data_IF_391593908257
#
_entry.id   IF_391593908257
#
_cell.length_a   1.000
_cell.length_b   1.000
_cell.length_c   1.000
_cell.angle_alpha   90.00
_cell.angle_beta   90.00
_cell.angle_gamma   90.00
#
_symmetry.space_group_name_H-M   'P 1'
#
loop_
_entity.id
_entity.type
_entity.pdbx_description
1 polymer ?
#
# COMPACT_ATOMS: atom_id res chain seq x y z
N UNK A 1 8.90 -27.93 -4.35
CA UNK A 1 7.76 -27.54 -4.30
C UNK A 1 7.19 -26.95 -3.15
N UNK A 2 7.41 -26.05 -2.70
CA UNK A 2 6.73 -25.09 -1.20
C UNK A 2 5.12 -25.73 -1.22
N UNK A 3 5.20 -26.21 -0.06
CA UNK A 3 3.35 -26.67 0.39
C UNK A 3 3.44 -25.31 1.04
N UNK A 4 2.57 -24.24 1.09
CA UNK A 4 2.19 -23.21 1.52
C UNK A 4 0.74 -23.44 1.50
N UNK A 5 0.36 -23.06 2.38
CA UNK A 5 -0.69 -23.22 3.67
C UNK A 5 -1.74 -22.72 2.47
N UNK A 6 -3.48 -23.03 1.87
CA UNK A 6 -4.15 -22.69 1.88
C UNK A 6 -4.44 -21.96 3.00
N UNK A 7 -4.55 -20.85 2.95
CA UNK A 7 -5.54 -20.20 4.29
C UNK A 7 -7.53 -20.64 3.77
N UNK A 8 -7.36 -21.82 4.38
CA UNK A 8 -8.53 -22.59 4.37
C UNK A 8 -9.58 -21.55 5.00
N UNK A 9 -10.71 -21.77 4.61
CA UNK A 9 -11.80 -20.79 5.11
C UNK A 9 -11.98 -21.05 6.96
N UNK A 10 -11.75 -20.01 7.59
CA UNK A 10 -11.27 -20.94 9.12
C UNK A 10 -12.81 -21.09 9.28
N UNK A 11 -12.93 -21.85 10.57
CA UNK A 11 -14.59 -22.31 11.57
C UNK A 11 -15.14 -20.51 11.91
N UNK A 12 -14.15 -20.26 11.97
CA UNK A 12 -14.47 -18.13 12.26
C UNK A 12 -14.93 -17.59 10.98
N UNK A 13 -14.32 -17.69 9.82
CA UNK A 13 -14.71 -17.19 8.80
C UNK A 13 -16.15 -17.64 8.60
N UNK A 14 -16.54 -18.89 8.60
CA UNK A 14 -17.67 -19.51 8.53
C UNK A 14 -18.63 -19.15 9.31
N UNK A 15 -18.29 -19.05 10.49
CA UNK A 15 -19.22 -18.53 11.39
C UNK A 15 -19.72 -16.36 11.10
N UNK A 16 -18.69 -15.95 11.15
CA UNK A 16 -18.63 -14.72 10.70
C UNK A 16 -19.93 -14.29 9.31
N UNK A 17 -19.77 -15.20 8.14
CA UNK A 17 -20.63 -15.63 7.00
C UNK A 17 -22.29 -15.78 7.37
N UNK A 18 -22.05 -16.81 8.33
CA UNK A 18 -23.58 -17.26 8.76
C UNK A 18 -24.07 -16.40 9.66
N UNK A 19 -23.52 -15.91 9.98
CA UNK A 19 -24.09 -14.63 10.93
C UNK A 19 -24.33 -13.33 10.20
N UNK A 20 -23.39 -12.68 9.61
CA UNK A 20 -24.14 -11.89 8.25
C UNK A 20 -24.94 -12.27 7.73
N UNK A 21 -25.30 -13.45 6.80
CA UNK A 21 -26.69 -14.12 5.55
C UNK A 21 -27.32 -14.44 7.12
N UNK A 22 -27.48 -14.20 8.41
CA UNK A 22 -28.67 -14.63 9.26
C UNK A 22 -29.18 -12.85 9.71
N UNK A 23 -28.29 -12.67 10.04
CA UNK A 23 -28.65 -10.64 10.00
C UNK A 23 -29.11 -9.98 9.04
N UNK A 24 -29.03 -10.36 7.76
CA UNK A 24 -29.68 -10.03 6.59
C UNK A 24 -30.81 -10.94 6.64
N UNK A 25 -31.24 -11.79 6.60
CA UNK A 25 -32.76 -12.57 6.80
C UNK A 25 -33.22 -12.39 8.09
N UNK A 26 -33.03 -11.93 9.04
CA UNK A 26 -33.93 -11.40 10.51
C UNK A 26 -33.74 -10.01 10.25
N UNK A 27 -33.23 -9.29 9.46
CA UNK A 27 -33.45 -8.12 9.66
C UNK A 27 -32.81 -7.69 8.60
N UNK A 28 -33.45 -7.33 7.32
CA UNK A 28 -33.20 -7.10 6.11
C UNK A 28 -32.96 -5.33 6.08
N UNK A 29 -33.44 -4.87 6.91
CA UNK A 29 -33.26 -3.38 7.32
C UNK A 29 -31.99 -2.89 7.53
N UNK A 30 -31.35 -3.92 8.38
CA UNK A 30 -30.01 -3.23 9.05
C UNK A 30 -29.14 -2.15 8.15
N UNK A 31 -29.13 -1.50 8.94
CA UNK A 31 -27.79 -0.46 8.46
C UNK A 31 -26.67 -1.25 8.21
N UNK A 32 -25.34 -0.44 7.65
CA UNK A 32 -24.06 -1.66 7.89
C UNK A 32 -23.25 -0.96 8.96
N UNK A 33 -23.70 0.45 9.85
CA UNK A 33 -23.28 0.52 11.31
C UNK A 33 -23.38 -0.62 12.20
N UNK A 34 -25.06 -0.72 12.05
CA UNK A 34 -25.79 -1.93 12.50
C UNK A 34 -25.09 -3.46 12.34
N UNK A 35 -24.77 -3.68 11.00
CA UNK A 35 -23.86 -4.54 10.58
C UNK A 35 -22.62 -4.68 11.23
N UNK A 36 -22.04 -3.37 11.06
CA UNK A 36 -20.32 -3.57 12.10
C UNK A 36 -20.08 -3.40 13.23
N UNK A 37 -21.42 -2.77 13.67
CA UNK A 37 -21.08 -3.59 15.18
C UNK A 37 -21.38 -4.51 15.37
N UNK A 38 -22.44 -5.40 14.90
CA UNK A 38 -22.80 -6.33 15.46
C UNK A 38 -21.73 -7.68 14.94
N UNK A 39 -21.17 -7.55 13.37
CA UNK A 39 -19.85 -7.79 13.47
C UNK A 39 -18.75 -8.00 14.32
N UNK A 40 -18.41 -6.24 15.21
CA UNK A 40 -17.30 -6.59 15.61
C UNK A 40 -18.31 -6.97 17.56
N UNK A 41 -19.05 -6.63 17.76
CA UNK A 41 -20.09 -7.39 19.08
C UNK A 41 -19.60 -9.19 18.97
N UNK A 42 -20.06 -9.45 17.55
CA UNK A 42 -19.49 -10.99 17.17
C UNK A 42 -18.09 -11.49 17.11
N UNK A 43 -17.47 -10.81 16.96
CA UNK A 43 -16.08 -11.40 16.51
C UNK A 43 -15.19 -10.52 17.85
N UNK A 44 -15.02 -9.58 18.64
CA UNK A 44 -14.61 -9.33 19.68
C UNK A 44 -12.82 -8.94 18.99
N UNK A 45 -13.21 -8.52 17.82
CA UNK A 45 -11.76 -8.34 17.32
C UNK A 45 -11.49 -6.62 17.04
N UNK A 46 -10.63 -5.89 17.17
CA UNK A 46 -9.75 -4.98 16.35
C UNK A 46 -9.81 -5.27 14.82
N UNK A 47 -10.29 -3.96 14.04
CA UNK A 47 -10.52 -4.58 12.41
C UNK A 47 -9.30 -4.37 12.07
N UNK A 48 -9.27 -5.90 11.70
CA UNK A 48 -7.93 -6.54 10.97
C UNK A 48 -8.23 -6.02 9.27
N UNK A 49 -7.38 -6.34 8.41
CA UNK A 49 -7.61 -6.42 7.57
C UNK A 49 -8.74 -6.73 6.25
N UNK A 50 -9.29 -7.91 6.85
CA UNK A 50 -10.53 -8.30 6.66
C UNK A 50 -11.87 -7.97 7.08
N UNK A 51 -11.66 -6.79 8.14
CA UNK A 51 -12.95 -6.18 8.40
C UNK A 51 -13.06 -4.80 7.16
N UNK A 52 -11.96 -4.47 6.53
CA UNK A 52 -12.03 -3.84 5.57
C UNK A 52 -13.02 -4.17 4.29
N UNK A 53 -12.76 -5.65 3.68
CA UNK A 53 -13.28 -6.53 3.12
C UNK A 53 -14.61 -6.96 3.29
N UNK A 54 -14.81 -7.31 4.78
CA UNK A 54 -16.25 -8.25 5.46
C UNK A 54 -17.35 -6.59 5.33
N UNK A 55 -17.04 -5.06 5.45
CA UNK A 55 -17.14 -3.91 5.04
C UNK A 55 -17.70 -3.62 3.70
N UNK A 56 -16.51 -4.12 2.65
CA UNK A 56 -16.61 -3.85 1.34
C UNK A 56 -18.06 -5.17 1.16
N UNK A 57 -18.18 -6.03 1.49
CA UNK A 57 -19.09 -7.22 1.11
C UNK A 57 -20.59 -6.69 1.47
N UNK A 58 -20.48 -6.07 2.61
CA UNK A 58 -21.75 -5.83 3.52
C UNK A 58 -22.39 -4.38 2.64
N UNK A 59 -21.22 -3.35 1.86
CA UNK A 59 -22.11 -2.54 1.15
C UNK A 59 -22.38 -3.45 -0.46
N UNK A 60 -21.63 -4.01 -0.64
CA UNK A 60 -21.75 -4.13 -2.14
C UNK A 60 -23.49 -5.30 -2.20
N UNK A 61 -23.26 -6.60 -1.07
CA UNK A 61 -24.67 -6.89 -0.83
C UNK A 61 -26.17 -5.92 -0.55
N UNK A 62 -25.78 -5.16 0.16
CA UNK A 62 -26.98 -3.83 0.13
C UNK A 62 -27.32 -2.71 -0.95
N UNK A 63 -26.26 -3.14 -2.00
CA UNK A 63 -26.29 -2.81 -3.59
C UNK A 63 -25.36 -1.04 -3.84
N UNK A 64 -24.74 -0.82 -2.37
CA UNK A 64 -24.01 0.09 -2.51
C UNK A 64 -22.66 0.23 -3.51
N UNK A 65 -22.38 -0.19 -4.66
CA UNK A 65 -21.49 -0.89 -5.23
C UNK A 65 -19.61 0.48 -4.87
N UNK A 66 -20.38 1.43 -4.77
CA UNK A 66 -18.98 2.68 -4.75
C UNK A 66 -18.26 2.72 -3.87
N UNK A 67 -19.79 2.49 -2.81
CA UNK A 67 -18.93 2.72 -0.81
C UNK A 67 -18.06 1.06 -1.29
N UNK A 68 -18.91 -0.07 -1.62
CA UNK A 68 -18.14 -0.87 -1.58
C UNK A 68 -16.64 -1.18 -2.61
N UNK A 69 -16.51 -0.92 -3.35
CA UNK A 69 -15.72 -0.34 -4.60
C UNK A 69 -14.62 0.33 -3.71
N UNK A 70 -14.76 1.64 -2.95
CA UNK A 70 -14.04 2.06 -1.94
C UNK A 70 -13.67 1.03 -0.55
N UNK A 71 -14.14 0.93 -0.16
CA UNK A 71 -14.26 -0.05 1.10
C UNK A 71 -12.92 -1.37 0.31
N UNK A 72 -13.07 -1.78 -0.61
CA UNK A 72 -12.28 -2.58 -1.26
C UNK A 72 -10.42 -2.36 -1.33
N UNK A 73 -10.82 -1.08 -1.48
CA UNK A 73 -9.75 -0.05 -1.95
C UNK A 73 -8.66 0.35 -1.08
N UNK A 74 -9.40 0.16 0.30
CA UNK A 74 -8.86 0.95 1.70
C UNK A 74 -7.61 0.03 2.07
N UNK A 75 -7.45 -1.35 1.72
CA UNK A 75 -6.17 -1.90 2.15
C UNK A 75 -5.21 -2.19 0.98
N UNK A 76 -4.10 -1.55 1.76
CA UNK A 76 -3.02 -1.79 0.55
C UNK A 76 -2.68 -3.36 0.02
N UNK A 77 -2.56 -3.10 -1.45
CA UNK A 77 -2.14 -4.42 -2.36
C UNK A 77 -0.83 -5.14 -1.34
N UNK A 78 -0.99 -6.56 -2.05
CA UNK A 78 0.03 -7.04 -1.34
C UNK A 78 1.16 -6.92 -2.21
N UNK A 79 2.52 -6.47 -1.39
CA UNK A 79 3.68 -6.24 -1.69
C UNK A 79 4.29 -7.71 -2.63
N UNK A 80 4.41 -7.72 -3.75
CA UNK A 80 5.32 -8.29 -4.36
C UNK A 80 6.40 -7.94 -5.30
N UNK A 81 7.53 -8.90 -5.39
CA UNK A 81 9.24 -8.85 -6.20
C UNK A 81 8.45 -8.21 -7.00
N UNK A 82 8.24 -8.04 -7.75
CA UNK A 82 7.53 -7.62 -9.44
C UNK A 82 7.34 -6.29 -9.56
N UNK A 83 6.31 -5.84 -8.32
CA UNK A 83 5.92 -4.20 -8.14
C UNK A 83 6.82 -3.39 -7.05
N UNK A 84 8.24 -3.90 -6.49
CA UNK A 84 9.01 -3.37 -6.17
C UNK A 84 9.61 -1.86 -5.87
N UNK A 85 10.00 -2.21 -7.44
CA UNK A 85 10.82 -1.06 -8.15
C UNK A 85 9.68 0.47 -8.73
N UNK A 86 8.19 -0.53 -9.12
CA UNK A 86 6.95 0.44 -9.40
C UNK A 86 6.46 1.54 -8.22
N UNK A 87 6.54 0.83 -6.63
CA UNK A 87 6.16 1.21 -5.52
C UNK A 87 7.27 2.49 -4.66
N UNK A 88 8.47 2.08 -4.91
CA UNK A 88 9.75 2.53 -4.87
C UNK A 88 9.31 4.13 -5.28
N UNK A 89 9.46 3.83 -6.74
CA UNK A 89 9.13 5.00 -7.76
C UNK A 89 8.38 6.12 -7.38
N UNK A 90 7.22 5.29 -6.93
CA UNK A 90 6.05 6.10 -6.80
C UNK A 90 6.00 6.84 -5.15
N UNK A 91 6.32 6.24 -4.39
CA UNK A 91 6.81 6.76 -2.90
C UNK A 91 7.88 7.90 -2.69
N UNK A 92 8.89 7.75 -3.60
CA UNK A 92 10.04 7.78 -3.69
C UNK A 92 9.60 9.70 -4.92
N UNK A 93 8.41 9.63 -5.77
CA UNK A 93 8.56 10.26 -7.00
C UNK A 93 8.69 12.28 -6.12
N UNK A 94 8.85 12.55 -7.19
CA UNK A 94 9.36 14.12 -7.31
C UNK A 94 9.04 14.94 -8.15
N UNK A 95 8.50 16.12 -7.88
CA UNK A 95 8.21 17.84 -9.15
C UNK A 95 9.33 18.30 -8.84
N UNK A 96 10.32 18.16 -7.90
CA UNK A 96 11.67 19.15 -7.54
C UNK A 96 12.22 18.54 -8.06
N UNK A 97 14.19 18.96 -9.23
CA UNK A 97 14.80 18.57 -9.06
C UNK A 97 15.70 17.87 -7.91
N UNK A 98 15.42 19.02 -7.19
CA UNK A 98 17.22 18.73 -6.07
C UNK A 98 16.32 17.30 -5.25
N UNK A 99 14.78 17.27 -4.98
CA UNK A 99 14.58 16.30 -4.65
C UNK A 99 14.71 14.47 -5.45
N UNK A 100 14.36 15.14 -6.66
CA UNK A 100 15.22 13.79 -7.77
C UNK A 100 16.62 13.44 -7.47
N UNK A 101 17.37 14.42 -7.53
CA UNK A 101 18.95 14.16 -6.65
C UNK A 101 19.12 13.55 -5.70
N UNK A 102 18.36 13.58 -4.68
CA UNK A 102 18.80 13.10 -3.14
C UNK A 102 17.45 11.44 -3.21
N UNK A 103 16.74 11.36 -4.56
CA UNK A 103 15.84 10.34 -4.71
C UNK A 103 17.35 9.40 -5.32
N UNK A 104 17.92 9.43 -6.09
CA UNK A 104 18.49 9.00 -7.11
C UNK A 104 19.80 8.62 -6.13
N UNK A 105 20.13 9.48 -5.41
CA UNK A 105 21.40 8.35 -4.08
C UNK A 105 20.82 7.55 -2.99
N UNK A 106 19.27 7.80 -3.30
CA UNK A 106 18.43 6.96 -2.40
C UNK A 106 18.47 5.64 -2.77
N UNK A 107 18.31 5.49 -4.33
CA UNK A 107 18.04 4.27 -5.33
C UNK A 107 19.58 3.50 -5.06
N UNK A 108 20.28 4.56 -5.46
CA UNK A 108 22.18 3.80 -5.47
C UNK A 108 21.88 2.81 -4.52
N UNK A 109 21.69 3.77 -3.05
CA UNK A 109 21.59 2.70 -1.49
C UNK A 109 20.88 1.62 -1.61
N UNK A 110 19.53 1.53 -2.03
CA UNK A 110 18.76 0.68 -2.23
C UNK A 110 19.44 -0.47 -3.59
N UNK A 111 20.18 0.06 -4.65
CA UNK A 111 21.05 -1.08 -5.49
C UNK A 111 21.86 -1.50 -4.37
N UNK A 112 22.55 -0.81 -3.55
CA UNK A 112 24.04 -1.49 -2.71
C UNK A 112 23.43 -2.16 -1.98
N UNK A 113 22.65 -1.88 -1.35
CA UNK A 113 21.65 -2.94 -0.14
C UNK A 113 21.04 -4.82 -0.52
N UNK A 114 21.26 -4.54 -1.23
CA UNK A 114 20.83 -5.47 -2.17
C UNK A 114 20.20 -6.21 -2.11
N UNK A 115 19.74 -7.51 -3.41
CA UNK A 115 18.28 -7.84 -3.57
C UNK A 115 17.85 -8.09 -2.61
N UNK A 116 18.45 -8.57 -1.38
CA UNK A 116 17.91 -9.92 -0.84
C UNK A 116 17.02 -9.34 0.32
N UNK A 117 16.52 -8.26 1.12
CA UNK A 117 15.81 -7.58 1.89
C UNK A 117 14.60 -7.39 1.53
N UNK A 118 13.72 -7.81 2.57
CA UNK A 118 12.05 -7.13 1.90
C UNK A 118 12.25 -5.54 1.42
N UNK A 119 10.89 -5.17 0.88
CA UNK A 119 10.78 -4.07 0.65
C UNK A 119 10.68 -3.25 1.44
N UNK A 120 10.03 -3.85 3.22
CA UNK A 120 9.80 -3.27 4.24
C UNK A 120 11.53 -3.19 5.05
N UNK A 121 12.13 -3.71 4.30
CA UNK A 121 13.61 -3.89 5.12
C UNK A 121 14.56 -2.51 4.33
N UNK A 122 14.40 -2.39 3.32
CA UNK A 122 14.77 -1.24 2.04
C UNK A 122 14.14 0.03 2.43
N UNK A 123 12.93 -0.28 2.96
CA UNK A 123 12.29 1.50 3.19
C UNK A 123 12.83 1.66 4.76
N UNK A 124 13.22 0.96 6.05
CA UNK A 124 14.04 1.05 6.79
C UNK A 124 15.27 1.45 6.98
N UNK A 125 15.75 0.91 5.54
CA UNK A 125 16.99 1.05 6.02
C UNK A 125 17.32 2.54 5.33
N UNK A 126 16.72 2.94 4.23
CA UNK A 126 16.40 4.83 3.65
C UNK A 126 15.76 5.10 4.57
N UNK A 127 14.94 4.81 5.69
CA UNK A 127 14.67 5.75 6.54
C UNK A 127 15.96 6.48 7.72
N UNK A 128 16.52 4.96 8.47
CA UNK A 128 17.55 5.31 8.93
C UNK A 128 18.45 6.39 8.41
N UNK A 129 18.94 6.22 6.72
CA UNK A 129 19.81 7.28 6.26
C UNK A 129 19.36 8.13 6.33
N UNK A 130 18.11 8.64 6.03
CA UNK A 130 17.45 10.53 5.94
C UNK A 130 17.84 10.67 7.27
N UNK A 131 17.63 9.84 8.86
CA UNK A 131 17.63 10.14 9.89
C UNK A 131 19.05 10.37 10.23
N UNK A 132 20.19 9.99 9.78
CA UNK A 132 21.57 10.18 10.11
C UNK A 132 22.01 11.47 9.17
N UNK A 133 21.11 11.58 8.07
CA UNK A 133 21.45 12.87 7.51
C UNK A 133 20.93 13.71 8.40
N UNK A 134 19.85 13.81 8.51
CA UNK A 134 19.02 15.12 9.36
C UNK A 134 19.85 15.26 10.59
N UNK A 135 19.92 14.16 11.52
CA UNK A 135 21.05 14.57 12.76
C UNK A 135 22.67 15.36 12.52
N UNK A 136 22.86 14.74 11.52
CA UNK A 136 23.98 15.84 10.82
C UNK A 136 24.07 17.05 10.59
N UNK A 137 23.05 17.42 10.15
CA UNK A 137 22.48 18.66 9.37
C UNK A 137 22.47 19.86 10.88
N UNK A 138 21.54 19.13 11.37
CA UNK A 138 21.14 19.91 12.74
C UNK A 138 22.18 19.67 13.45
N UNK A 139 23.06 19.24 14.18
CA UNK A 139 24.61 19.29 14.60
C UNK A 139 25.44 20.32 14.06
N UNK A 140 25.86 20.42 12.79
CA UNK A 140 26.90 21.53 12.35
C UNK A 140 26.41 23.01 12.31
N UNK A 141 24.85 22.98 12.06
CA UNK A 141 24.18 24.14 11.85
C UNK A 141 24.65 24.87 13.51
N UNK A 142 25.22 24.50 14.19
CA UNK A 142 25.45 24.94 15.55
C UNK A 142 27.07 25.07 15.67
N UNK A 143 27.90 24.82 14.49
CA UNK A 143 29.25 25.16 14.43
C UNK A 143 29.79 25.78 13.09
N UNK A 144 29.02 26.22 12.29
CA UNK A 144 29.62 27.21 11.37
C UNK A 144 30.41 26.36 9.96
N UNK A 145 30.61 25.47 10.17
CA UNK A 145 31.65 24.85 9.20
C UNK A 145 31.01 24.20 7.68
N UNK A 146 32.06 24.02 6.52
CA UNK A 146 31.48 23.67 5.43
C UNK A 146 31.58 22.30 5.54
N UNK A 147 30.04 21.70 5.08
CA UNK A 147 29.87 20.49 5.33
C UNK A 147 29.71 19.57 3.91
N UNK A 148 30.93 18.18 3.94
CA UNK A 148 30.85 17.03 2.85
C UNK A 148 29.79 16.03 3.46
N UNK A 149 28.42 15.94 2.89
CA UNK A 149 27.98 14.83 3.48
C UNK A 149 28.62 13.50 3.49
N UNK A 150 28.41 12.44 4.88
CA UNK A 150 28.89 11.26 4.48
C UNK A 150 28.55 10.70 3.57
N UNK A 151 28.82 9.49 3.04
CA UNK A 151 27.77 8.56 2.65
C UNK A 151 28.91 7.62 3.50
N UNK A 152 27.47 7.30 3.96
CA UNK A 152 27.59 5.76 4.86
C UNK A 152 28.12 4.69 4.26
N UNK A 153 29.58 4.03 4.65
CA UNK A 153 29.10 2.89 3.58
C UNK A 153 28.28 1.75 5.10
N UNK A 154 27.78 1.39 4.67
CA UNK A 154 26.47 0.34 5.62
C UNK A 154 27.32 -0.67 6.17
N UNK A 155 27.27 -0.37 8.18
CA UNK A 155 27.20 -1.04 8.92
C UNK A 155 26.03 -1.93 9.32
N UNK A 156 25.94 -3.25 8.39
CA UNK A 156 25.01 -3.89 9.08
C UNK A 156 25.44 -4.75 10.02
N UNK A 157 24.72 -4.42 11.21
CA UNK A 157 25.48 -5.62 12.32
C UNK A 157 24.13 -7.30 12.09
N UNK A 158 24.61 -7.50 11.00
CA UNK A 158 23.99 -9.17 11.43
C UNK A 158 24.66 -9.81 12.52
N UNK A 159 23.95 -10.21 13.52
CA UNK A 159 24.25 -11.34 14.38
C UNK A 159 23.62 -12.32 13.27
N UNK A 160 24.95 -13.13 13.15
CA UNK A 160 24.82 -14.64 12.43
C UNK A 160 25.93 -15.21 12.98
N UNK A 161 25.59 -16.29 14.08
CA UNK A 161 26.41 -16.89 14.45
C UNK A 161 26.92 -18.22 13.33
N UNK A 162 28.33 -17.57 12.86
CA UNK A 162 29.24 -18.62 12.18
C UNK A 162 28.64 -18.91 10.55
N UNK A 163 29.88 -18.73 9.90
CA UNK A 163 30.66 -19.70 8.89
C UNK A 163 31.64 -18.52 7.74
N UNK A 164 32.87 -19.07 8.31
CA UNK A 164 34.03 -19.14 7.00
C UNK A 164 34.54 -17.90 6.58
N UNK A 165 35.50 -17.28 7.24
CA UNK A 165 36.51 -16.35 6.19
C UNK A 165 36.66 -16.43 4.88
N UNK A 166 36.27 -15.08 3.62
CA UNK A 166 37.30 -15.54 2.58
C UNK A 166 37.07 -14.38 2.05
N UNK A 167 38.72 -13.44 2.19
CA UNK A 167 39.63 -12.15 2.18
C UNK A 167 38.91 -12.00 0.70
N UNK A 168 38.33 -10.64 0.84
CA UNK A 168 38.47 -10.16 -0.67
C UNK A 168 38.77 -8.12 -0.07
N UNK A 169 40.37 -7.81 -0.76
CA UNK A 169 40.37 -6.84 -0.76
C UNK A 169 39.81 -5.94 -1.47
N UNK A 170 38.81 -4.92 -1.34
CA UNK A 170 38.05 -3.94 -1.78
C UNK A 170 38.70 -2.13 -1.61
N UNK A 171 39.28 -1.67 -2.23
CA UNK A 171 39.50 -0.56 -2.47
C UNK A 171 38.74 0.42 -2.06
N UNK A 172 38.76 1.72 -0.85
CA UNK A 172 38.26 2.91 -0.85
C UNK A 172 38.25 3.56 -1.90
N UNK A 173 36.76 3.89 -2.61
CA UNK A 173 37.14 5.00 -3.46
C UNK A 173 36.34 6.27 -3.09
N UNK A 174 37.53 7.30 -2.76
CA UNK A 174 36.71 8.81 -2.11
C UNK A 174 36.52 9.58 -3.57
N UNK A 175 35.00 9.60 -3.88
CA UNK A 175 34.42 10.49 -4.83
C UNK A 175 35.29 12.07 -4.77
N UNK A 176 36.54 12.38 -5.15
CA UNK A 176 36.33 13.89 -5.18
C UNK A 176 35.80 14.46 -6.04
N UNK A 177 35.33 15.55 -5.69
CA UNK A 177 34.55 16.63 -6.46
C UNK A 177 35.56 17.64 -7.52
N UNK A 178 35.71 17.65 -8.35
CA UNK A 178 37.14 17.82 -9.21
C UNK A 178 36.75 19.50 -9.06
N UNK A 179 37.34 19.99 -8.48
CA UNK A 179 37.94 21.55 -8.18
C UNK A 179 37.96 22.38 -9.44
N UNK A 180 36.54 23.33 -10.06
CA UNK A 180 36.95 24.08 -11.07
C UNK A 180 37.65 25.04 -10.72
N UNK A 181 38.75 25.37 -10.60
CA UNK A 181 39.50 27.21 -10.49
C UNK A 181 38.58 27.92 -11.10
N UNK A 182 38.02 28.42 -10.90
CA UNK A 182 37.42 30.08 -11.16
C UNK A 182 37.19 30.68 -9.81
N UNK A 183 38.19 31.46 -10.14
CA UNK A 183 38.25 32.95 -9.17
C UNK A 183 37.61 33.96 -9.61
N UNK A 184 36.22 34.17 -8.46
CA UNK A 184 34.91 35.14 -8.46
C UNK A 184 34.08 35.37 -6.75
N UNK A 185 34.94 36.23 -6.18
CA UNK A 185 33.77 37.08 -5.33
C UNK A 185 33.70 36.43 -3.93
N UNK A 186 34.00 37.20 -2.98
CA UNK A 186 34.32 36.77 -1.29
C UNK A 186 32.86 36.96 -1.09
N UNK A 187 31.94 37.18 -1.71
CA UNK A 187 30.57 37.29 -1.28
C UNK A 187 29.21 36.84 -1.78
N UNK A 188 29.35 35.56 -2.57
CA UNK A 188 28.19 34.63 -2.60
C UNK A 188 27.96 34.28 -1.13
N UNK A 189 26.98 35.31 -0.73
CA UNK A 189 25.98 35.30 0.97
C UNK A 189 26.20 34.18 1.35
N UNK A 190 26.71 34.17 2.97
CA UNK A 190 26.13 32.79 3.93
C UNK A 190 24.95 33.13 3.90
N UNK A 191 23.95 33.77 3.55
CA UNK A 191 22.62 33.81 2.95
C UNK A 191 22.54 32.85 2.56
N UNK A 192 22.82 32.82 1.09
CA UNK A 192 22.67 31.83 0.13
C UNK A 192 22.66 30.36 0.59
N UNK A 193 23.90 30.03 1.45
CA UNK A 193 24.36 28.99 1.82
C UNK A 193 23.51 27.97 3.07
N UNK A 194 23.15 28.86 3.51
CA UNK A 194 21.73 28.36 5.03
C UNK A 194 20.55 28.54 4.17
N UNK A 195 20.11 29.33 2.88
CA UNK A 195 18.97 28.64 2.28
C UNK A 195 19.33 27.46 1.53
N UNK A 196 19.90 26.41 0.99
CA UNK A 196 20.42 25.65 0.59
C UNK A 196 20.10 24.62 1.37
N UNK A 197 21.05 24.87 2.91
CA UNK A 197 20.75 23.57 3.98
C UNK A 197 19.34 23.56 4.24
N UNK A 198 18.26 25.09 4.85
CA UNK A 198 17.15 24.56 4.85
C UNK A 198 16.00 24.11 3.82
N UNK A 199 16.25 24.26 2.76
CA UNK A 199 15.96 23.93 1.15
C UNK A 199 16.11 21.84 1.53
N UNK A 200 17.35 21.72 1.26
CA UNK A 200 17.77 19.97 1.51
C UNK A 200 17.34 19.12 2.84
N UNK A 201 16.87 20.35 4.39
CA UNK A 201 16.42 19.94 5.21
C UNK A 201 15.21 19.68 5.41
N UNK A 202 14.45 20.17 4.77
CA UNK A 202 13.00 20.18 4.13
C UNK A 202 12.73 19.51 3.36
N UNK A 203 13.43 18.79 2.28
CA UNK A 203 13.00 17.87 1.38
C UNK A 203 13.52 16.82 2.16
N UNK A 204 14.80 16.13 3.06
CA UNK A 204 14.84 15.05 3.30
C UNK A 204 13.55 14.80 4.39
N UNK A 205 12.82 16.02 5.23
CA UNK A 205 11.92 16.06 5.51
C UNK A 205 10.70 15.61 5.23
N UNK A 206 10.24 15.78 3.91
CA UNK A 206 9.43 15.33 2.89
C UNK A 206 9.27 13.78 2.45
N UNK A 207 10.47 12.96 2.35
CA UNK A 207 11.01 11.88 1.95
C UNK A 207 10.49 10.78 3.09
N UNK A 208 11.44 11.51 4.91
CA UNK A 208 11.04 10.82 5.52
C UNK A 208 9.79 10.69 6.48
N UNK A 209 8.84 11.71 5.91
CA UNK A 209 7.11 11.73 6.24
C UNK A 209 6.80 10.50 5.27
N UNK A 210 6.98 10.78 4.05
CA UNK A 210 6.37 9.60 3.14
C UNK A 210 7.06 8.22 2.70
N UNK A 211 7.89 7.91 3.79
CA UNK A 211 8.72 6.64 4.13
C UNK A 211 7.46 6.18 5.43
N UNK A 212 7.70 7.16 6.19
CA UNK A 212 7.05 7.00 7.29
C UNK A 212 5.08 6.21 6.98
N UNK A 213 4.88 7.24 6.53
CA UNK A 213 3.56 6.72 5.90
C UNK A 213 3.30 5.37 5.69
N UNK A 214 4.33 5.43 4.59
CA UNK A 214 3.99 4.03 3.90
C UNK A 214 4.28 2.70 4.54
N UNK A 215 5.29 2.95 5.90
CA UNK A 215 5.69 1.71 6.76
C UNK A 215 4.64 1.31 7.32
N UNK A 216 3.87 2.64 7.70
CA UNK A 216 2.64 2.50 8.57
C UNK A 216 1.32 2.02 8.14
N UNK A 217 1.43 2.19 6.51
CA UNK A 217 0.24 1.67 5.80
C UNK A 217 0.69 0.12 5.61
N UNK A 218 1.91 -0.34 5.21
CA UNK A 218 2.15 -1.34 4.92
C UNK A 218 1.92 -2.49 5.63
N UNK A 219 1.42 -2.42 6.97
CA UNK A 219 1.23 -3.38 7.81
C UNK A 219 -0.37 -3.70 7.51
N UNK A 220 -1.04 -3.08 6.99
CA UNK A 220 -2.54 -3.09 6.40
C UNK A 220 -2.92 -3.48 5.32
N UNK A 221 -1.64 -4.71 4.49
CA UNK A 221 -2.21 -4.98 3.25
C UNK A 221 -3.04 -5.91 2.97
N UNK A 222 -4.37 -5.59 2.25
CA UNK A 222 -4.88 -6.83 2.65
C UNK A 222 -4.37 -8.32 0.92
N UNK A 223 -5.04 -9.09 1.46
CA UNK A 223 -4.47 -9.97 -0.03
C UNK A 223 -5.45 -10.89 -0.29
N UNK A 224 -5.85 -10.52 -1.93
CA UNK A 224 -7.26 -11.12 -2.73
C UNK A 224 -6.28 -11.57 -3.56
N UNK A 225 -7.10 -12.78 -3.73
CA UNK A 225 -6.27 -14.12 -4.67
C UNK A 225 -7.99 -14.16 -5.89
N UNK A 226 -7.23 -14.65 -7.09
CA UNK A 226 -8.25 -15.46 -7.99
C UNK A 226 -8.01 -16.67 -7.63
N UNK A 227 -9.60 -17.30 -7.30
CA UNK A 227 -9.93 -18.23 -6.55
C UNK A 227 -9.56 -20.08 -7.32
N UNK A 228 -9.01 -19.64 -8.38
CA UNK A 228 -8.73 -20.80 -9.75
C UNK A 228 -6.77 -20.52 -9.48
N UNK A 229 -6.35 -19.44 -10.16
CA UNK A 229 -5.35 -19.52 -10.73
C UNK A 229 -3.79 -18.68 -9.19
N UNK A 230 -4.44 -18.71 -8.61
CA UNK A 230 -3.63 -17.73 -7.23
C UNK A 230 -3.21 -16.29 -7.59
N UNK A 231 -3.63 -15.98 -8.89
CA UNK A 231 -3.12 -14.69 -9.24
C UNK A 231 -3.61 -13.44 -8.48
N UNK A 232 -2.67 -13.08 -7.59
CA UNK A 232 -3.33 -11.82 -7.03
C UNK A 232 -3.90 -10.38 -7.81
N UNK A 233 -4.77 -9.85 -6.72
CA UNK A 233 -4.84 -8.60 -7.20
C UNK A 233 -4.47 -7.20 -7.43
N UNK A 234 -3.53 -7.01 -7.79
CA UNK A 234 -2.19 -6.00 -8.07
C UNK A 234 -2.00 -5.19 -8.86
N UNK A 235 -0.84 -4.49 -9.26
CA UNK A 235 -0.88 -3.38 -10.11
C UNK A 235 -1.00 -3.93 -12.08
N UNK A 236 -1.18 -5.12 -11.73
CA UNK A 236 -0.89 -5.78 -13.13
C UNK A 236 -2.43 -6.30 -13.37
N UNK A 237 -3.34 -7.09 -12.30
CA UNK A 237 -4.15 -7.96 -12.57
C UNK A 237 -4.89 -7.12 -11.94
N UNK A 238 -6.29 -6.88 -12.70
CA UNK A 238 -7.62 -6.99 -12.07
C UNK A 238 -8.43 -8.04 -11.35
N UNK A 239 -9.18 -7.72 -10.62
CA UNK A 239 -10.13 -9.05 -9.75
C UNK A 239 -11.08 -8.74 -9.78
N UNK A 240 -12.71 -9.41 -9.97
CA UNK A 240 -13.71 -9.63 -10.45
C UNK A 240 -14.46 -10.50 -9.35
N UNK A 241 -14.93 -9.42 -8.08
CA UNK A 241 -15.61 -10.01 -7.05
C UNK A 241 -17.10 -10.72 -7.33
N UNK A 242 -17.40 -11.42 -7.49
CA UNK A 242 -19.26 -11.69 -7.48
C UNK A 242 -20.13 -11.10 -6.48
N UNK A 243 -20.84 -10.55 -6.93
CA UNK A 243 -21.99 -9.63 -6.34
C UNK A 243 -23.11 -10.74 -5.43
N UNK A 244 -23.06 -11.58 -5.41
CA UNK A 244 -24.00 -12.45 -4.68
C UNK A 244 -23.03 -14.28 -3.82
N UNK A 245 -21.75 -14.14 -4.71
CA UNK A 245 -21.22 -14.65 -3.46
C UNK A 245 -20.18 -14.74 -3.00
N UNK A 246 -20.25 -15.05 -1.68
CA UNK A 246 -19.49 -14.33 -0.77
C UNK A 246 -17.89 -15.46 -0.81
N UNK A 247 -16.56 -14.51 -1.09
CA UNK A 247 -15.26 -14.92 -0.80
C UNK A 247 -15.15 -15.40 -2.45
N UNK A 248 -15.73 -15.33 -3.29
CA UNK A 248 -15.82 -15.41 -5.33
C UNK A 248 -15.06 -14.28 -6.08
N UNK A 249 -13.55 -15.08 -6.06
CA UNK A 249 -13.17 -13.43 -6.38
C UNK A 249 -12.45 -14.35 -7.89
N UNK A 250 -12.30 -13.59 -8.84
CA UNK A 250 -11.77 -14.08 -10.31
C UNK A 250 -11.09 -13.38 -11.13
N UNK A 251 -9.77 -13.49 -11.48
CA UNK A 251 -9.09 -12.52 -12.65
C UNK A 251 -10.19 -12.66 -13.93
N UNK A 252 -9.47 -11.77 -14.54
CA UNK A 252 -10.44 -11.56 -15.96
C UNK A 252 -10.17 -13.08 -16.92
N UNK A 253 -9.01 -13.73 -16.97
CA UNK A 253 -9.00 -15.04 -17.68
C UNK A 253 -9.87 -15.91 -16.56
N UNK A 254 -9.82 -16.21 -15.00
CA UNK A 254 -10.87 -17.03 -15.17
C UNK A 254 -12.19 -17.10 -15.45
N UNK A 255 -12.57 -15.46 -14.82
CA UNK A 255 -13.92 -14.86 -14.71
C UNK A 255 -14.59 -15.06 -16.64
N UNK A 256 -13.44 -14.95 -17.60
CA UNK A 256 -14.16 -15.47 -18.58
C UNK A 256 -14.66 -17.05 -19.38
N UNK A 257 -13.41 -18.00 -18.45
CA UNK A 257 -13.36 -19.37 -18.25
C UNK A 257 -14.95 -19.71 -18.10
N UNK A 258 -14.68 -19.12 -16.55
CA UNK A 258 -16.65 -19.60 -16.07
C UNK A 258 -17.55 -19.16 -16.68
N UNK A 259 -17.91 -17.95 -17.49
CA UNK A 259 -18.88 -17.27 -18.28
C UNK A 259 -19.04 -18.26 -19.53
N UNK A 260 -18.19 -19.03 -20.35
CA UNK A 260 -17.80 -19.65 -20.97
C UNK A 260 -17.63 -21.25 -21.29
N UNK A 261 -18.43 -21.19 -19.57
CA UNK A 261 -18.23 -23.02 -19.13
C UNK A 261 -16.77 -23.93 -19.46
N UNK A 262 -16.05 -23.29 -19.49
CA UNK A 262 -14.67 -23.60 -19.82
C UNK A 262 -13.74 -23.85 -18.63
N UNK A 263 -13.92 -23.22 -17.29
CA UNK A 263 -13.16 -23.52 -16.27
C UNK A 263 -13.34 -24.86 -15.68
N UNK A 264 -12.32 -25.61 -15.80
CA UNK A 264 -11.81 -26.65 -15.49
C UNK A 264 -11.46 -26.37 -13.83
N UNK A 265 -12.28 -27.07 -13.17
CA UNK A 265 -12.54 -26.88 -11.50
C UNK A 265 -11.70 -27.87 -10.80
N UNK A 266 -10.53 -28.20 -10.09
CA UNK A 266 -9.92 -29.42 -9.80
C UNK A 266 -11.07 -29.98 -8.54
N UNK A 267 -11.97 -29.69 -7.49
CA UNK A 267 -12.91 -30.16 -6.65
C UNK A 267 -13.95 -29.21 -6.91
N UNK A 268 -15.09 -30.21 -6.38
CA UNK A 268 -16.30 -30.29 -6.71
C UNK A 268 -16.89 -29.27 -5.97
N UNK A 269 -18.39 -28.46 -6.84
CA UNK A 269 -19.34 -28.10 -6.36
C UNK A 269 -19.91 -27.07 -5.71
N UNK A 270 -18.96 -26.06 -5.84
CA UNK A 270 -19.06 -24.56 -5.74
C UNK A 270 -17.91 -23.49 -5.55
N UNK A 271 -18.33 -22.11 -6.03
CA UNK A 271 -19.19 -21.36 -5.31
C UNK A 271 -20.11 -19.94 -5.74
N UNK A 272 -20.20 -19.88 -7.19
CA UNK A 272 -20.23 -18.98 -8.07
C UNK A 272 -20.76 -19.10 -9.36
N UNK A 273 -22.33 -18.77 -9.71
CA UNK A 273 -22.72 -18.92 -11.21
C UNK A 273 -22.14 -18.06 -12.43
N UNK A 274 -22.28 -18.77 -13.34
CA UNK A 274 -21.46 -17.79 -15.15
C UNK A 274 -22.57 -16.75 -15.08
N UNK A 275 -23.92 -16.89 -14.34
CA UNK A 275 -24.69 -15.84 -14.81
C UNK A 275 -24.85 -14.68 -13.73
N UNK A 276 -23.57 -14.43 -12.51
CA UNK A 276 -24.00 -13.47 -11.68
C UNK A 276 -23.19 -12.57 -12.14
N UNK A 277 -23.59 -11.29 -11.97
CA UNK A 277 -23.08 -10.12 -12.23
C UNK A 277 -21.95 -9.88 -10.51
N UNK A 278 -21.03 -9.10 -11.48
CA UNK A 278 -19.56 -8.98 -10.74
C UNK A 278 -19.36 -7.49 -10.99
N UNK A 279 -18.26 -7.71 -9.37
CA UNK A 279 -18.40 -6.11 -9.60
C UNK A 279 -16.88 -6.29 -9.77
N UNK A 280 -16.21 -5.22 -10.72
CA UNK A 280 -14.81 -5.15 -11.16
C UNK A 280 -13.69 -4.05 -10.27
N UNK A 281 -12.69 -5.33 -9.88
CA UNK A 281 -11.57 -3.99 -8.81
C UNK A 281 -10.73 -3.81 -9.78
N UNK A 282 -10.73 -2.42 -10.21
CA UNK A 282 -9.53 -2.60 -11.15
C UNK A 282 -7.95 -2.86 -10.54
N UNK A 283 -7.24 -3.26 -11.45
CA UNK A 283 -5.57 -2.99 -11.27
C UNK A 283 -5.18 -1.87 -10.44
N UNK A 284 -4.25 -2.19 -9.09
CA UNK A 284 -3.65 -0.94 -8.64
C UNK A 284 -3.05 0.43 -9.27
N UNK A 285 -3.36 1.32 -9.60
CA UNK A 285 -2.95 2.33 -9.85
C UNK A 285 -1.98 3.57 -8.88
N UNK A 286 -1.12 4.26 -9.70
CA UNK A 286 -0.56 5.16 -8.64
C UNK A 286 -1.72 5.82 -7.55
N UNK A 287 -2.46 6.86 -8.37
CA UNK A 287 -3.48 7.16 -7.65
C UNK A 287 -4.34 6.73 -6.24
N UNK A 288 -4.62 5.33 -6.86
CA UNK A 288 -5.58 4.65 -5.65
C UNK A 288 -4.42 3.94 -4.71
N UNK A 289 -3.17 3.94 -5.18
CA UNK A 289 -2.23 3.75 -4.09
C UNK A 289 -1.80 4.60 -3.18
N UNK A 290 -1.77 5.83 -3.69
CA UNK A 290 -1.53 7.05 -2.89
C UNK A 290 -2.69 7.61 -2.42
N UNK A 291 -4.30 7.18 -3.05
CA UNK A 291 -5.37 7.91 -1.87
C UNK A 291 -5.40 6.26 -0.83
N UNK A 292 -5.11 5.08 -1.16
CA UNK A 292 -5.22 4.54 0.04
C UNK A 292 -4.56 5.17 0.92
N UNK A 293 -2.93 5.11 0.86
CA UNK A 293 -1.81 5.13 2.08
C UNK A 293 -2.50 6.56 2.54
N UNK A 294 -3.07 7.78 1.78
CA UNK A 294 -3.54 8.99 2.51
C UNK A 294 -4.68 8.31 3.67
N UNK A 295 -5.46 7.60 3.87
CA UNK A 295 -6.23 7.33 3.81
C UNK A 295 -7.50 7.83 3.80
N UNK A 296 -7.84 7.94 2.36
CA UNK A 296 -9.22 8.69 1.63
C UNK A 296 -9.52 7.71 0.54
N UNK A 297 -11.00 8.10 0.43
CA UNK A 297 -12.16 7.13 -0.14
C UNK A 297 -12.50 8.24 -1.44
N UNK A 298 -12.98 7.25 -2.10
CA UNK A 298 -14.11 8.02 -3.44
C UNK A 298 -15.24 8.18 -2.72
N UNK A 299 -16.28 9.34 -3.00
CA UNK A 299 -17.57 9.83 -1.93
C UNK A 299 -18.12 9.87 -3.57
N UNK A 300 -19.38 9.52 -3.91
CA UNK A 300 -20.67 10.11 -4.76
C UNK A 300 -19.87 10.22 -6.16
N UNK A 301 -19.01 9.09 -6.27
CA UNK A 301 -18.60 8.75 -7.45
C UNK A 301 -19.55 7.91 -8.65
N UNK A 302 -19.67 7.62 -9.67
CA UNK A 302 -19.89 6.39 -11.05
C UNK A 302 -19.42 5.81 -11.56
N UNK A 303 -19.68 4.47 -11.38
CA UNK A 303 -18.97 3.30 -12.52
C UNK A 303 -19.57 3.81 -13.85
N UNK A 304 -18.03 4.21 -14.66
CA UNK A 304 -18.76 3.77 -16.49
C UNK A 304 -18.68 2.83 -16.93
N UNK A 305 -19.19 2.77 -18.02
CA UNK A 305 -19.57 1.39 -18.92
C UNK A 305 -18.70 0.46 -18.77
N UNK A 306 -17.48 0.63 -18.51
CA UNK A 306 -15.67 0.15 -18.38
C UNK A 306 -15.45 -0.39 -17.55
N UNK A 307 -16.65 0.02 -15.98
CA UNK A 307 -15.94 -0.54 -14.60
C UNK A 307 -14.85 0.52 -14.14
N UNK A 308 -14.55 1.35 -14.97
CA UNK A 308 -13.73 2.19 -13.75
C UNK A 308 -14.75 3.47 -12.96
N UNK A 309 -14.05 4.02 -11.97
CA UNK A 309 -14.31 4.70 -11.03
C UNK A 309 -14.32 6.15 -11.82
N UNK A 310 -15.71 6.99 -12.15
CA UNK A 310 -15.35 8.74 -12.39
C UNK A 310 -16.07 9.10 -10.71
N UNK A 311 -14.51 9.92 -10.24
CA UNK A 311 -14.37 10.53 -9.32
C UNK A 311 -14.90 11.74 -9.35
N UNK A 312 -16.08 11.99 -8.01
CA UNK A 312 -16.57 13.11 -8.30
C UNK A 312 -15.73 14.13 -6.93
N UNK A 313 -15.50 13.48 -5.99
CA UNK A 313 -14.83 13.70 -4.49
C UNK A 313 -14.43 12.36 -3.69
N UNK A 314 -13.11 13.10 -3.24
CA UNK A 314 -12.26 11.87 -2.19
C UNK A 314 -12.54 13.00 -0.96
N UNK A 315 -12.86 12.05 0.23
CA UNK A 315 -12.69 12.26 1.56
C UNK A 315 -12.21 11.54 2.55
N UNK A 316 -11.86 11.69 3.62
CA UNK A 316 -10.88 10.98 4.64
C UNK A 316 -11.67 10.14 5.37
N UNK A 317 -11.29 8.28 5.25
CA UNK A 317 -12.01 7.24 6.18
C UNK A 317 -12.78 8.28 7.00
N UNK A 318 -12.33 8.56 7.94
CA UNK A 318 -13.18 8.77 9.24
C UNK A 318 -14.31 9.68 8.70
N UNK A 319 -14.21 10.36 7.60
CA UNK A 319 -15.34 11.30 7.09
C UNK A 319 -16.57 10.25 6.35
N UNK A 320 -15.80 9.15 5.89
CA UNK A 320 -16.38 8.52 4.53
C UNK A 320 -17.32 7.44 5.84
N UNK A 321 -16.53 7.10 6.51
CA UNK A 321 -17.49 6.14 7.67
C UNK A 321 -18.55 6.91 8.63
N UNK A 322 -18.17 7.95 8.78
CA UNK A 322 -19.30 8.81 9.60
C UNK A 322 -20.06 9.38 8.65
N UNK A 323 -20.36 9.46 7.25
CA UNK A 323 -21.01 9.37 6.06
C UNK A 323 -22.07 8.80 6.22
N UNK A 324 -21.57 7.46 5.81
CA UNK A 324 -22.12 6.18 5.69
C UNK A 324 -23.21 6.08 7.12
N UNK A 325 -22.47 6.08 8.38
CA UNK A 325 -23.32 5.84 9.97
C UNK A 325 -24.33 6.75 9.90
N UNK A 326 -24.43 7.71 9.38
CA UNK A 326 -25.29 9.29 9.11
C UNK A 326 -26.82 8.58 7.98
N UNK A 327 -26.00 8.76 7.25
CA UNK A 327 -27.04 7.50 6.07
C UNK A 327 -27.73 6.91 6.28
N UNK A 328 -27.52 5.73 7.07
CA UNK A 328 -28.17 4.76 7.15
C UNK A 328 -28.40 4.57 8.35
N UNK A 329 -28.65 5.50 9.40
CA UNK A 329 -29.28 5.91 10.65
C UNK A 329 -30.85 6.35 10.03
N UNK A 330 -30.24 6.98 9.36
CA UNK A 330 -31.94 7.43 8.76
C UNK A 330 -32.75 6.81 7.64
N UNK A 331 -32.47 5.34 6.97
CA UNK A 331 -33.17 4.60 6.55
C UNK A 331 -33.79 3.40 7.70
N UNK A 332 -33.68 3.79 8.72
CA UNK A 332 -34.33 2.43 10.00
C UNK A 332 -35.74 3.63 10.56
N UNK A 333 -36.03 4.82 10.51
CA UNK A 333 -36.65 5.29 10.56
C UNK A 333 -38.22 5.22 9.25
#
# INVERSE_FOLDING_TARGET
MNSRSNTKVTAADRQNLEFIQQLHRREPALSAPQLIERLKEHTGQQPSNDGCYQLAEGLLYCGDEIDALSAFSLPLPPFTLSLKGDIISWVLESKSEQERTLIDKLALTFEELGSEGTLEDQMKSALHHIESVLHYISDNESEGQDVDIPIHQGMIDTDTDGINETSISRASTTSSFAKSDLDNGPNETLESKRSCEVEMQATYERIRSRINQWLSAYKFGGRRWCDVCDTMWDLKHAMNHCKYCYNADFCDVCLNKLKAGKLEMPSLETYCNKGHNWLRLPPWDKDTYFRALRKEVYVRGHVDNEGRDIVEMTVPVAEWLNGLRKRWATRIK
#
